data_IF_931850068466
#
_entry.id   IF_931850068466
#
_cell.length_a   1.000
_cell.length_b   1.000
_cell.length_c   1.000
_cell.angle_alpha   90.00
_cell.angle_beta   90.00
_cell.angle_gamma   90.00
#
_symmetry.space_group_name_H-M   'P 1'
#
loop_
_entity.id
_entity.type
_entity.pdbx_description
1 polymer ?
#
# COMPACT_ATOMS: atom_id res chain seq x y z
N UNK A 1 -30.21 10.47 3.19
CA UNK A 1 -28.98 10.44 4.36
C UNK A 1 -28.46 9.63 5.03
N UNK A 2 -28.88 8.05 5.31
CA UNK A 2 -28.33 7.10 5.94
C UNK A 2 -27.04 6.65 5.14
N UNK A 3 -27.26 6.54 4.08
CA UNK A 3 -26.16 6.07 3.14
C UNK A 3 -24.76 6.30 3.42
N UNK A 4 -25.13 7.92 3.27
CA UNK A 4 -23.90 8.46 3.39
C UNK A 4 -23.14 8.79 4.51
N UNK A 5 -23.81 8.30 5.23
CA UNK A 5 -23.88 8.50 7.05
C UNK A 5 -22.75 7.31 7.28
N UNK A 6 -23.45 5.60 6.97
CA UNK A 6 -22.37 4.55 6.59
C UNK A 6 -21.40 4.74 5.95
N UNK A 7 -21.39 4.94 4.73
CA UNK A 7 -20.02 5.04 3.66
C UNK A 7 -19.08 6.08 4.59
N UNK A 8 -19.23 6.92 5.13
CA UNK A 8 -18.47 7.68 6.16
C UNK A 8 -17.96 6.66 7.25
N UNK A 9 -19.26 6.30 8.09
CA UNK A 9 -18.41 5.28 9.37
C UNK A 9 -17.54 4.01 8.95
N UNK A 10 -17.85 3.39 7.43
CA UNK A 10 -16.98 2.29 6.89
C UNK A 10 -15.93 3.04 6.42
N UNK A 11 -15.81 4.10 5.38
CA UNK A 11 -14.89 4.35 5.03
C UNK A 11 -13.24 5.01 5.60
N UNK A 12 -13.46 5.59 6.70
CA UNK A 12 -13.30 6.33 7.74
C UNK A 12 -12.13 6.17 8.07
N UNK A 13 -12.70 5.18 9.07
CA UNK A 13 -11.86 4.23 9.87
C UNK A 13 -10.73 3.34 8.85
N UNK A 14 -11.25 2.96 7.39
CA UNK A 14 -10.56 1.74 6.92
C UNK A 14 -8.88 2.79 6.85
N UNK A 15 -9.75 3.76 5.63
CA UNK A 15 -8.39 5.23 5.34
C UNK A 15 -7.50 5.23 6.75
N UNK A 16 -7.78 5.29 7.76
CA UNK A 16 -7.18 5.66 9.07
C UNK A 16 -6.39 4.43 9.26
N UNK A 17 -6.70 3.12 8.84
CA UNK A 17 -5.32 1.98 9.09
C UNK A 17 -5.40 2.18 7.75
N UNK A 18 -5.53 2.09 6.81
CA UNK A 18 -4.62 1.83 5.21
C UNK A 18 -3.51 2.84 6.23
N UNK A 19 -3.85 4.39 5.92
CA UNK A 19 -2.87 5.50 6.69
C UNK A 19 -1.66 5.08 7.65
N UNK A 20 -2.33 4.81 8.35
CA UNK A 20 -1.33 4.19 9.61
C UNK A 20 -0.60 2.62 9.08
N UNK A 21 -0.98 1.99 8.05
CA UNK A 21 -0.01 0.82 7.75
C UNK A 21 0.97 1.06 7.01
N UNK A 22 0.86 2.25 5.97
CA UNK A 22 1.40 3.12 5.13
C UNK A 22 2.59 3.96 6.08
N UNK A 23 2.15 4.63 6.79
CA UNK A 23 2.79 5.20 7.89
C UNK A 23 4.32 4.41 8.33
N UNK A 24 3.62 2.81 9.09
CA UNK A 24 4.41 1.95 9.42
C UNK A 24 5.64 1.18 8.68
N UNK A 25 4.91 0.84 7.73
CA UNK A 25 5.88 0.53 6.86
C UNK A 25 6.55 1.43 6.21
N UNK A 26 6.83 2.60 6.15
CA UNK A 26 7.39 3.95 5.09
C UNK A 26 8.45 3.71 4.46
N UNK A 27 9.46 2.82 4.99
CA UNK A 27 10.86 2.25 4.26
C UNK A 27 10.87 1.91 3.34
N UNK A 28 11.78 1.95 3.01
CA UNK A 28 12.09 1.49 1.20
C UNK A 28 12.34 -0.54 1.52
N UNK A 29 11.31 -0.94 -0.03
CA UNK A 29 11.97 -2.24 0.28
C UNK A 29 11.97 -2.31 -1.17
N UNK A 30 13.07 -3.50 -1.36
CA UNK A 30 13.25 -3.82 -2.95
C UNK A 30 11.76 -4.88 -3.59
N UNK A 31 11.16 -4.22 -4.58
CA UNK A 31 9.91 -5.45 -4.85
C UNK A 31 10.58 -5.44 -6.54
N UNK A 32 10.67 -6.83 -6.57
CA UNK A 32 10.85 -7.03 -8.28
C UNK A 32 9.89 -7.39 -8.89
N UNK A 33 9.56 -7.18 -10.25
CA UNK A 33 8.51 -7.18 -11.10
C UNK A 33 8.49 -7.96 -12.35
N UNK A 34 9.54 -9.18 -11.34
CA UNK A 34 10.21 -10.84 -12.50
C UNK A 34 10.00 -11.87 -11.27
N UNK A 35 8.70 -12.38 -11.49
CA UNK A 35 8.71 -14.06 -10.69
C UNK A 35 9.67 -15.19 -11.17
N UNK A 36 10.12 -15.05 -11.96
CA UNK A 36 11.36 -15.73 -13.12
C UNK A 36 12.01 -15.62 -12.48
N UNK A 37 13.26 -14.24 -12.17
CA UNK A 37 14.11 -14.27 -12.15
C UNK A 37 14.39 -13.23 -11.01
N UNK A 38 14.31 -13.60 -9.36
CA UNK A 38 14.47 -12.72 -8.69
C UNK A 38 15.51 -11.85 -8.09
N UNK A 39 15.22 -10.44 -8.01
CA UNK A 39 16.78 -9.40 -8.16
C UNK A 39 17.11 -9.64 -9.34
N UNK A 40 16.27 -9.58 -10.38
CA UNK A 40 16.74 -8.77 -11.54
C UNK A 40 16.47 -7.32 -11.18
N UNK A 41 17.93 -6.35 -11.41
CA UNK A 41 18.25 -5.21 -11.25
C UNK A 41 17.31 -4.61 -11.83
N UNK A 42 17.72 -4.66 -13.40
CA UNK A 42 16.70 -3.56 -14.40
C UNK A 42 15.17 -4.26 -14.08
N UNK A 43 14.44 -4.68 -13.36
CA UNK A 43 13.39 -4.87 -12.92
C UNK A 43 12.71 -4.65 -11.74
N UNK A 44 14.03 -4.18 -10.82
CA UNK A 44 13.55 -4.08 -8.93
C UNK A 44 13.48 -2.97 -8.94
N UNK A 45 12.30 -2.30 -8.06
CA UNK A 45 12.49 -0.85 -7.59
C UNK A 45 12.18 -1.24 -6.27
N UNK A 46 13.00 0.24 -5.85
CA UNK A 46 12.98 0.08 -4.10
C UNK A 46 12.32 1.52 -3.79
N UNK A 47 11.33 1.31 -3.24
CA UNK A 47 10.08 2.14 -2.50
C UNK A 47 9.39 1.76 -1.91
N UNK A 48 8.90 2.44 -0.56
CA UNK A 48 7.86 1.87 0.21
C UNK A 48 7.15 0.68 -0.24
N UNK A 49 6.50 -0.07 0.58
CA UNK A 49 5.53 -1.00 -0.26
C UNK A 49 4.08 -0.88 0.02
N UNK A 50 3.90 0.48 0.27
CA UNK A 50 2.20 1.05 0.11
C UNK A 50 2.22 1.39 -1.04
N UNK A 51 3.33 2.10 -2.18
CA UNK A 51 3.05 2.94 -3.47
C UNK A 51 3.02 1.36 -4.31
N UNK A 52 3.08 0.04 -3.84
CA UNK A 52 3.01 -1.27 -4.94
C UNK A 52 1.40 -2.12 -4.70
N UNK A 53 1.06 -1.55 -3.38
CA UNK A 53 -0.41 -1.93 -3.27
C UNK A 53 -1.26 -0.86 -3.41
N UNK A 54 -1.45 0.04 -3.01
CA UNK A 54 -2.09 1.23 -3.46
C UNK A 54 -2.04 1.60 -4.48
#
# INVERSE_FOLDING_TARGET
MFNRFMLIVVFVPLAVILIALAVANRDPVAFTLDPFNPGNPALTMTLPLFIFLF
#
